data_IF_044951023927
#
_entry.id   IF_044951023927
#
_cell.length_a   1.000
_cell.length_b   1.000
_cell.length_c   1.000
_cell.angle_alpha   90.00
_cell.angle_beta   90.00
_cell.angle_gamma   90.00
#
_symmetry.space_group_name_H-M   'P 1'
#
loop_
_entity.id
_entity.type
_entity.pdbx_description
1 polymer ?
#
# COMPACT_ATOMS: atom_id res chain seq x y z
N UNK A 1 21.63 22.02 6.68
CA UNK A 1 20.53 22.38 6.45
C UNK A 1 20.08 21.45 4.96
N UNK A 2 19.67 20.51 4.48
CA UNK A 2 19.46 19.41 3.59
C UNK A 2 18.61 20.34 2.46
N UNK A 3 18.77 20.37 1.58
CA UNK A 3 18.69 21.57 0.51
C UNK A 3 16.91 20.85 0.10
N UNK A 4 15.69 21.26 0.57
CA UNK A 4 14.52 21.01 0.19
C UNK A 4 14.06 20.82 -1.24
N UNK A 5 14.44 21.73 -1.52
CA UNK A 5 14.47 22.04 -3.13
C UNK A 5 14.96 21.33 -3.91
N UNK A 6 16.08 20.06 -3.61
CA UNK A 6 16.42 18.76 -4.47
C UNK A 6 15.93 17.93 -3.94
N UNK A 7 14.97 17.84 -3.36
CA UNK A 7 13.80 16.46 -2.76
C UNK A 7 12.30 16.82 -3.79
N UNK A 8 12.08 17.93 -3.88
CA UNK A 8 11.27 18.65 -4.43
C UNK A 8 11.00 17.93 -5.95
N UNK A 9 12.41 18.43 -7.01
CA UNK A 9 12.86 18.25 -8.37
C UNK A 9 13.07 16.93 -8.33
N UNK A 10 13.35 16.11 -6.96
CA UNK A 10 13.22 14.49 -7.25
C UNK A 10 12.33 13.72 -7.33
N UNK A 11 11.04 14.04 -6.73
CA UNK A 11 9.92 13.98 -6.89
C UNK A 11 9.13 13.91 -8.41
N UNK A 12 9.28 15.26 -9.01
CA UNK A 12 9.14 15.44 -10.51
C UNK A 12 9.95 14.57 -11.48
N UNK A 13 10.94 14.30 -10.77
CA UNK A 13 11.60 13.33 -11.73
C UNK A 13 11.25 12.17 -11.85
N UNK A 14 10.64 11.47 -10.63
CA UNK A 14 10.53 10.23 -10.23
C UNK A 14 8.84 10.10 -11.12
N UNK A 15 7.96 10.52 -11.25
CA UNK A 15 6.59 10.50 -11.94
C UNK A 15 6.85 9.81 -13.57
N UNK A 16 8.04 10.12 -13.86
CA UNK A 16 8.65 9.34 -15.56
C UNK A 16 8.96 8.48 -15.83
N UNK A 17 9.29 7.64 -14.40
CA UNK A 17 10.30 6.18 -14.51
C UNK A 17 9.27 5.45 -14.85
N UNK A 18 7.90 4.98 -14.64
CA UNK A 18 6.77 3.82 -14.86
C UNK A 18 6.80 4.11 -16.34
N UNK A 19 6.10 5.14 -17.13
CA UNK A 19 6.25 5.24 -18.58
C UNK A 19 7.02 4.47 -19.08
N UNK A 20 8.31 4.42 -18.80
CA UNK A 20 9.76 4.33 -19.13
C UNK A 20 10.14 2.43 -18.84
N UNK A 21 9.72 2.03 -17.82
CA UNK A 21 9.82 0.39 -17.25
C UNK A 21 9.84 -0.39 -18.01
N UNK A 22 10.48 -1.67 -18.57
CA UNK A 22 10.06 -2.43 -18.51
C UNK A 22 9.17 -3.19 -17.43
N UNK A 23 8.63 -4.55 -18.02
CA UNK A 23 7.74 -4.93 -16.89
C UNK A 23 8.88 -5.62 -15.61
N UNK A 24 9.76 -6.32 -16.00
CA UNK A 24 10.83 -6.74 -15.43
C UNK A 24 11.34 -5.74 -14.68
N UNK A 25 11.49 -4.71 -14.64
CA UNK A 25 12.49 -3.70 -13.63
C UNK A 25 11.74 -3.40 -12.64
N UNK A 26 10.53 -4.05 -12.18
CA UNK A 26 10.23 -3.88 -11.01
C UNK A 26 9.52 -2.48 -10.51
N UNK A 27 9.06 -1.62 -9.70
CA UNK A 27 7.88 -0.75 -9.48
C UNK A 27 9.01 -0.46 -8.28
N UNK A 28 8.38 1.34 -7.73
CA UNK A 28 9.42 1.95 -7.26
C UNK A 28 8.24 2.18 -6.29
N UNK A 29 8.59 2.78 -4.91
CA UNK A 29 7.56 3.26 -4.19
C UNK A 29 7.01 4.58 -4.89
N UNK A 30 7.72 5.03 -5.31
CA UNK A 30 6.44 6.31 -6.11
C UNK A 30 5.80 5.87 -7.22
N UNK A 31 5.66 4.71 -7.60
CA UNK A 31 5.03 4.29 -9.38
C UNK A 31 3.99 3.91 -7.76
N UNK A 32 4.11 2.86 -6.66
CA UNK A 32 3.39 2.89 -5.75
C UNK A 32 2.10 3.42 -5.73
N UNK A 33 3.17 4.39 -5.12
CA UNK A 33 2.09 5.86 -5.04
C UNK A 33 1.36 6.23 -5.70
N UNK A 34 1.91 6.45 -6.96
CA UNK A 34 0.97 7.09 -8.35
C UNK A 34 0.10 6.08 -8.56
N UNK A 35 -0.03 5.07 -8.44
CA UNK A 35 -0.87 4.38 -9.08
C UNK A 35 -1.92 3.46 -7.93
N UNK A 36 -1.57 4.05 -6.44
CA UNK A 36 -2.84 3.62 -5.48
C UNK A 36 -3.40 5.29 -5.54
N UNK A 37 -2.93 6.31 -5.75
CA UNK A 37 -3.59 7.66 -5.93
C UNK A 37 -4.46 7.52 -7.26
N UNK A 38 -4.34 6.88 -8.47
CA UNK A 38 -5.05 6.87 -9.52
C UNK A 38 -5.81 5.99 -9.15
N UNK A 39 -6.42 4.71 -8.51
CA UNK A 39 -7.24 3.64 -8.57
C UNK A 39 -7.85 4.15 -7.63
N UNK A 40 -7.77 5.16 -6.48
CA UNK A 40 -8.22 5.68 -5.37
C UNK A 40 -9.37 6.41 -6.45
N UNK A 41 -8.89 7.62 -6.45
CA UNK A 41 -10.02 8.32 -8.04
C UNK A 41 -10.51 7.93 -8.54
N UNK A 42 -10.46 6.73 -9.32
CA UNK A 42 -11.26 6.00 -10.22
C UNK A 42 -12.14 5.16 -9.21
N UNK A 43 -11.96 5.01 -8.31
CA UNK A 43 -13.30 4.32 -7.64
C UNK A 43 -13.67 5.59 -5.93
N UNK A 44 -14.01 6.73 -6.18
CA UNK A 44 -14.06 7.14 -5.19
C UNK A 44 -13.59 6.63 -3.85
N UNK A 45 -12.89 6.64 -3.79
CA UNK A 45 -11.99 6.23 -2.55
C UNK A 45 -11.07 7.61 -1.78
N UNK A 46 -10.21 7.64 -1.06
CA UNK A 46 -9.99 8.46 -0.39
C UNK A 46 -8.34 8.25 -0.27
N UNK A 47 -7.21 9.16 -1.41
CA UNK A 47 -5.91 8.88 -0.96
C UNK A 47 -5.28 9.46 -0.01
N UNK A 48 -4.83 8.85 0.69
CA UNK A 48 -3.95 9.71 1.81
C UNK A 48 -2.70 9.55 1.60
N UNK A 49 -2.05 10.59 1.57
CA UNK A 49 -0.51 11.13 0.98
C UNK A 49 0.12 10.69 2.68
N UNK A 50 0.89 9.78 3.23
CA UNK A 50 1.67 9.58 4.36
C UNK A 50 2.76 10.33 4.70
N UNK A 51 3.41 10.85 3.06
CA UNK A 51 4.82 11.33 3.55
C UNK A 51 4.80 12.46 4.31
N UNK A 52 4.01 13.83 3.75
CA UNK A 52 3.93 14.86 4.63
C UNK A 52 3.29 14.32 5.95
N UNK A 53 2.30 14.10 6.59
CA UNK A 53 2.35 13.53 8.07
C UNK A 53 3.53 12.95 8.92
N UNK A 54 4.16 11.98 7.81
CA UNK A 54 5.22 11.30 8.32
C UNK A 54 6.61 12.03 9.19
N UNK A 55 6.35 13.40 7.77
CA UNK A 55 7.60 14.22 7.80
C UNK A 55 7.13 15.90 9.25
N UNK A 56 6.55 15.36 10.23
CA UNK A 56 6.02 16.60 11.09
C UNK A 56 5.65 17.66 10.24
N UNK A 57 5.32 17.95 8.87
CA UNK A 57 4.81 18.91 8.02
C UNK A 57 3.56 19.41 8.91
N UNK A 58 3.60 19.88 8.86
CA UNK A 58 1.71 20.90 9.31
C UNK A 58 0.92 20.07 8.30
N UNK A 59 0.48 19.31 7.91
CA UNK A 59 -0.36 19.03 7.32
C UNK A 59 -1.86 19.34 7.55
N UNK A 60 -2.74 20.02 6.97
CA UNK A 60 -4.11 20.36 7.45
C UNK A 60 -4.94 18.69 7.67
N UNK A 61 -4.27 18.65 9.06
CA UNK A 61 -4.98 16.71 9.41
C UNK A 61 -6.54 17.56 9.47
N UNK A 62 -6.84 18.05 9.91
CA UNK A 62 -8.49 18.65 9.75
C UNK A 62 -9.02 18.42 8.47
N UNK A 63 -8.59 19.04 6.95
CA UNK A 63 -9.18 18.60 5.91
C UNK A 63 -8.79 17.04 6.18
N UNK A 64 -7.71 16.35 6.08
CA UNK A 64 -7.58 14.82 5.91
C UNK A 64 -8.44 14.04 6.88
N UNK A 65 -8.94 14.27 8.09
CA UNK A 65 -9.71 13.68 9.03
C UNK A 65 -10.89 13.76 8.61
N UNK A 66 -11.79 15.04 8.06
CA UNK A 66 -13.09 15.37 7.00
C UNK A 66 -13.09 14.51 5.89
N UNK A 67 -11.84 14.27 5.00
CA UNK A 67 -12.18 13.39 4.17
C UNK A 67 -11.99 11.71 4.26
N UNK A 68 -11.42 10.93 5.13
CA UNK A 68 -10.90 10.20 5.76
C UNK A 68 -12.67 9.91 6.20
N UNK A 69 -13.56 10.35 6.83
CA UNK A 69 -15.23 10.54 7.38
C UNK A 69 -15.56 10.15 6.52
N UNK A 70 -15.55 11.10 5.26
CA UNK A 70 -16.34 11.24 4.33
C UNK A 70 -16.17 9.41 3.09
N UNK A 71 -14.97 8.94 3.25
CA UNK A 71 -14.75 8.00 2.32
C UNK A 71 -15.10 6.96 2.98
N UNK A 72 -15.49 5.93 2.27
CA UNK A 72 -15.74 4.23 3.02
C UNK A 72 -14.61 3.71 2.77
N UNK A 73 -13.83 4.04 1.78
CA UNK A 73 -12.44 3.80 1.62
C UNK A 73 -11.12 4.27 1.08
N UNK A 74 -10.36 4.07 2.58
CA UNK A 74 -8.98 5.22 2.40
C UNK A 74 -8.08 4.07 1.20
N UNK A 75 -6.94 4.63 0.83
CA UNK A 75 -5.85 3.55 0.67
C UNK A 75 -4.59 5.02 0.59
N UNK A 76 -3.45 4.13 1.18
CA UNK A 76 -2.42 5.31 2.28
C UNK A 76 -1.47 5.03 0.48
N UNK A 77 -0.16 5.88 0.50
CA UNK A 77 1.18 5.87 0.16
C UNK A 77 1.44 4.45 0.71
N UNK A 78 2.72 4.28 -0.25
CA UNK A 78 3.33 2.88 -0.06
C UNK A 78 4.20 3.53 1.12
N UNK A 79 4.06 1.98 2.14
CA UNK A 79 5.12 1.90 3.27
C UNK A 79 6.31 1.27 3.34
N UNK A 80 7.67 1.71 3.19
CA UNK A 80 8.44 0.44 3.69
C UNK A 80 8.26 -0.25 5.21
N UNK A 81 8.79 -1.38 5.15
CA UNK A 81 8.59 -2.46 6.09
C UNK A 81 10.02 -3.01 6.14
N UNK A 82 10.90 -2.37 7.41
CA UNK A 82 11.93 -3.08 7.83
C UNK A 82 11.78 -4.14 8.96
N UNK A 83 12.58 -4.70 8.79
CA UNK A 83 12.99 -6.29 9.97
C UNK A 83 12.86 -5.13 11.45
N UNK A 84 12.50 -5.60 12.16
CA UNK A 84 12.07 -5.75 13.43
C UNK A 84 13.93 -5.18 14.24
N UNK A 85 13.87 -4.26 14.78
CA UNK A 85 14.73 -3.69 15.46
C UNK A 85 14.94 -2.06 15.63
N UNK A 86 15.10 -1.52 14.45
CA UNK A 86 14.75 -0.20 14.62
C UNK A 86 13.72 0.61 13.54
N UNK A 87 13.39 1.52 14.31
CA UNK A 87 12.72 2.93 13.20
C UNK A 87 11.08 2.13 12.87
N UNK A 88 10.98 1.00 12.32
CA UNK A 88 9.63 0.79 11.42
C UNK A 88 8.63 0.72 12.15
N UNK A 89 8.84 0.63 13.64
CA UNK A 89 7.54 0.44 14.65
C UNK A 89 6.92 1.83 14.87
N UNK A 90 7.32 2.78 14.52
CA UNK A 90 7.03 4.11 14.83
C UNK A 90 6.04 4.82 13.77
N UNK A 91 6.57 4.19 12.69
CA UNK A 91 5.69 4.63 11.57
C UNK A 91 3.98 4.13 11.78
N UNK A 92 3.74 2.44 11.99
CA UNK A 92 3.10 1.83 12.33
C UNK A 92 1.96 2.47 13.09
N UNK A 93 2.75 2.41 14.45
CA UNK A 93 2.00 3.11 15.72
C UNK A 93 1.19 4.62 15.10
N UNK A 94 2.54 5.77 14.40
CA UNK A 94 1.53 6.80 14.17
C UNK A 94 0.12 6.84 13.13
N UNK A 95 0.49 6.31 12.06
CA UNK A 95 -0.50 5.53 11.47
C UNK A 95 -2.14 5.07 11.94
N UNK A 96 -2.14 4.34 12.98
CA UNK A 96 -2.35 3.92 13.15
C UNK A 96 -3.24 4.09 14.18
N UNK A 97 -2.64 5.05 14.92
CA UNK A 97 -2.88 6.43 16.27
C UNK A 97 -3.82 7.23 15.57
N UNK A 98 -3.25 7.63 14.23
CA UNK A 98 -4.34 8.66 13.85
C UNK A 98 -5.72 8.12 13.19
N UNK A 99 -5.70 6.59 13.07
CA UNK A 99 -6.81 6.18 12.62
C UNK A 99 -7.71 5.86 13.66
N UNK A 100 -7.03 5.65 14.87
CA UNK A 100 -7.89 5.55 16.32
C UNK A 100 -9.23 6.58 16.60
N UNK A 101 -8.37 7.98 16.32
CA UNK A 101 -9.13 9.39 16.93
C UNK A 101 -10.28 9.74 16.13
N UNK A 102 -10.24 9.07 14.23
CA UNK A 102 -11.18 9.74 13.79
C UNK A 102 -11.88 8.54 12.80
N UNK A 103 -11.76 6.72 13.40
CA UNK A 103 -12.37 5.96 12.74
C UNK A 103 -13.56 5.08 13.67
N UNK A 104 -13.38 5.92 14.96
CA UNK A 104 -13.93 4.65 15.49
C UNK A 104 -15.67 4.91 15.80
N UNK A 105 -16.20 5.74 14.80
CA UNK A 105 -17.29 6.52 14.85
C UNK A 105 -18.38 5.29 13.54
N UNK A 106 -17.38 4.77 12.89
CA UNK A 106 -17.74 4.24 11.60
C UNK A 106 -17.05 3.01 11.30
N UNK A 107 -18.25 2.12 10.37
CA UNK A 107 -17.36 1.16 9.67
C UNK A 107 -16.52 1.28 8.48
N UNK A 108 -15.54 1.46 8.24
CA UNK A 108 -14.30 1.89 7.54
C UNK A 108 -13.06 0.58 7.18
N UNK A 109 -13.08 1.09 5.91
CA UNK A 109 -11.96 -0.30 5.38
C UNK A 109 -10.25 0.95 4.90
N UNK A 110 -9.44 0.42 4.95
CA UNK A 110 -8.41 0.20 4.83
C UNK A 110 -7.03 0.11 3.93
N UNK A 111 -6.70 0.48 3.11
CA UNK A 111 -5.76 -0.55 2.46
C UNK A 111 -4.15 0.42 2.21
N UNK A 112 -3.38 -0.19 2.49
CA UNK A 112 -1.80 -0.07 2.64
C UNK A 112 -1.13 -0.45 1.78
N UNK A 113 -0.65 -0.44 0.42
CA UNK A 113 0.81 -0.79 -0.30
C UNK A 113 1.78 -0.77 0.91
N UNK A 114 2.63 -2.27 0.63
CA UNK A 114 3.57 -2.12 2.09
C UNK A 114 4.68 -2.54 1.03
N UNK A 115 6.03 -2.38 1.03
CA UNK A 115 7.62 -2.37 0.57
C UNK A 115 7.98 -3.63 1.72
N UNK A 116 8.43 -4.93 1.10
CA UNK A 116 8.85 -5.37 2.22
C UNK A 116 10.50 -4.94 1.97
N UNK A 117 11.54 -4.73 2.41
CA UNK A 117 12.62 -4.57 2.40
C UNK A 117 13.20 -5.87 3.47
N UNK A 118 13.75 -6.80 2.64
CA UNK A 118 14.03 -7.79 3.99
C UNK A 118 15.36 -7.35 4.40
N UNK A 119 16.26 -8.17 4.84
CA UNK A 119 17.70 -7.58 5.16
C UNK A 119 18.90 -7.71 4.34
N UNK A 120 18.49 -7.96 3.14
CA UNK A 120 19.42 -7.89 1.73
C UNK A 120 19.07 -6.84 0.83
N UNK A 121 19.57 -5.55 0.74
CA UNK A 121 19.15 -4.65 -0.33
C UNK A 121 18.74 -4.98 -1.61
N UNK A 122 18.70 -5.69 -2.08
CA UNK A 122 18.41 -6.43 -3.50
C UNK A 122 17.04 -6.55 -3.73
N UNK A 123 16.16 -7.30 -3.21
CA UNK A 123 15.30 -7.57 -3.22
C UNK A 123 14.02 -6.90 -2.70
N UNK A 124 13.65 -5.67 -2.92
CA UNK A 124 12.19 -5.18 -2.66
C UNK A 124 11.02 -5.53 -3.55
N UNK A 125 9.99 -6.39 -2.41
CA UNK A 125 8.94 -6.54 -2.58
C UNK A 125 7.79 -6.17 -2.32
N UNK A 126 6.98 -6.02 -3.12
CA UNK A 126 5.53 -5.12 -3.18
C UNK A 126 4.59 -6.02 -2.53
N UNK A 127 3.46 -5.87 -1.54
CA UNK A 127 2.66 -6.74 -0.90
C UNK A 127 1.74 -5.93 -0.65
N UNK A 128 0.21 -5.93 -0.20
CA UNK A 128 -0.85 -5.31 0.17
C UNK A 128 -1.51 -5.39 1.51
N UNK A 129 -1.62 -4.93 2.74
CA UNK A 129 -2.03 -4.60 3.93
C UNK A 129 -3.89 -3.89 3.42
N UNK A 130 -4.58 -4.91 4.31
CA UNK A 130 -5.91 -4.04 4.17
C UNK A 130 -6.73 -4.32 5.65
N UNK A 131 -7.22 -3.39 6.19
CA UNK A 131 -7.82 -3.53 7.34
C UNK A 131 -9.27 -3.28 6.73
N UNK A 132 -10.03 -4.14 7.79
CA UNK A 132 -12.00 -3.28 7.50
C UNK A 132 -12.26 -3.56 9.09
N UNK A 133 -12.40 -2.63 9.29
CA UNK A 133 -12.69 -2.04 10.77
C UNK A 133 -14.43 -1.54 10.86
N UNK A 134 -15.01 -2.83 11.94
CA UNK A 134 -16.34 -3.33 12.03
C UNK A 134 -16.56 -2.49 13.39
N UNK A 135 -16.59 -1.49 14.09
CA UNK A 135 -16.71 -0.62 15.37
C UNK A 135 -18.13 -1.12 16.18
N UNK A 136 -19.16 -1.27 15.39
CA UNK A 136 -20.69 -1.67 15.63
C UNK A 136 -20.16 -3.25 16.55
N UNK A 137 -19.56 -3.88 16.27
CA UNK A 137 -19.33 -5.21 16.82
C UNK A 137 -17.68 -5.36 17.45
N UNK A 138 -17.05 -4.29 17.46
CA UNK A 138 -15.64 -4.11 18.12
C UNK A 138 -14.48 -5.32 16.98
N UNK A 139 -15.04 -5.33 15.65
CA UNK A 139 -13.94 -6.51 14.90
C UNK A 139 -12.78 -5.96 14.20
N UNK A 140 -11.81 -6.47 14.16
CA UNK A 140 -11.27 -5.97 12.86
C UNK A 140 -10.91 -6.73 12.29
N UNK A 141 -10.82 -6.87 10.62
CA UNK A 141 -10.42 -8.02 9.90
C UNK A 141 -9.00 -7.81 9.14
N UNK A 142 -8.07 -7.98 9.52
CA UNK A 142 -6.41 -7.85 8.60
C UNK A 142 -6.40 -8.70 7.30
N UNK A 143 -6.19 -8.18 6.18
CA UNK A 143 -6.13 -8.81 5.43
C UNK A 143 -4.18 -8.36 4.64
N UNK A 144 -3.47 -9.43 3.99
CA UNK A 144 -2.31 -9.39 3.47
C UNK A 144 -2.53 -10.38 2.51
N UNK A 145 -1.98 -9.78 0.87
CA UNK A 145 -2.14 -10.60 0.11
C UNK A 145 -0.99 -9.85 -0.77
N UNK A 146 -0.08 -10.76 -1.45
CA UNK A 146 0.99 -11.21 -1.96
C UNK A 146 1.48 -11.83 -3.26
N UNK A 147 1.75 -11.33 -3.86
CA UNK A 147 2.43 -12.56 -5.52
C UNK A 147 2.58 -13.86 -5.15
N UNK A 148 3.48 -14.23 -4.04
CA UNK A 148 3.47 -15.89 -4.23
C UNK A 148 2.37 -16.47 -3.18
N UNK A 149 1.86 -16.22 -2.44
CA UNK A 149 1.41 -16.78 -1.01
C UNK A 149 2.19 -16.81 0.30
N UNK A 150 1.62 -16.32 1.16
CA UNK A 150 2.29 -16.74 2.75
C UNK A 150 1.90 -18.33 2.60
N UNK A 151 3.01 -19.26 2.88
CA UNK A 151 3.31 -20.34 3.08
C UNK A 151 3.44 -20.65 4.49
N UNK A 152 2.39 -21.63 4.84
CA UNK A 152 2.92 -22.59 6.02
C UNK A 152 3.61 -23.06 5.77
N UNK A 153 5.18 -22.96 5.34
CA UNK A 153 5.85 -24.55 6.47
C UNK A 153 6.69 -25.24 5.24
N UNK A 154 6.39 -24.76 3.99
CA UNK A 154 6.85 -25.74 2.65
C UNK A 154 8.13 -24.98 2.22
N UNK A 155 9.26 -26.03 2.05
CA UNK A 155 10.87 -25.34 2.35
C UNK A 155 11.27 -24.99 0.98
N UNK A 156 10.81 -24.62 -0.18
CA UNK A 156 11.14 -25.34 -1.29
C UNK A 156 11.82 -23.98 -2.33
N UNK A 157 11.88 -22.86 -1.47
CA UNK A 157 12.35 -21.65 -1.31
C UNK A 157 13.49 -21.01 -0.30
N UNK A 158 14.52 -21.14 -0.20
CA UNK A 158 15.12 -20.57 0.65
C UNK A 158 15.28 -18.97 0.92
N UNK A 159 14.54 -18.15 -0.37
CA UNK A 159 14.68 -16.79 -0.56
C UNK A 159 13.31 -15.96 0.08
N UNK A 160 12.71 -16.93 1.00
CA UNK A 160 11.05 -16.29 1.38
C UNK A 160 11.03 -16.63 2.15
N UNK A 161 11.73 -17.88 3.24
CA UNK A 161 12.05 -16.85 4.96
C UNK A 161 11.83 -16.38 5.79
N UNK A 162 12.48 -14.86 5.09
CA UNK A 162 12.69 -13.52 5.49
C UNK A 162 11.63 -12.91 5.89
N UNK A 163 10.38 -13.10 4.57
CA UNK A 163 9.09 -12.41 4.52
C UNK A 163 8.11 -13.31 5.28
N UNK A 164 8.15 -13.91 5.47
CA UNK A 164 7.43 -15.22 6.53
C UNK A 164 7.13 -14.56 8.00
N UNK A 165 8.76 -14.74 8.68
CA UNK A 165 9.16 -14.34 9.74
C UNK A 165 8.80 -12.82 10.14
N UNK A 166 9.09 -12.23 9.49
CA UNK A 166 8.48 -10.47 8.79
C UNK A 166 7.09 -10.39 9.22
N UNK A 167 6.63 -10.91 8.59
CA UNK A 167 5.01 -11.19 8.38
C UNK A 167 4.43 -11.61 10.39
N UNK A 168 4.74 -12.66 10.25
CA UNK A 168 4.73 -13.11 11.77
C UNK A 168 5.14 -12.31 12.91
N UNK A 169 5.75 -11.15 12.87
CA UNK A 169 6.72 -10.73 13.51
C UNK A 169 5.76 -9.18 13.31
N UNK A 170 5.71 -8.35 12.32
CA UNK A 170 4.64 -7.37 12.35
C UNK A 170 3.48 -7.53 12.29
N UNK A 171 2.81 -8.80 12.50
CA UNK A 171 0.93 -9.00 12.10
C UNK A 171 1.12 -9.73 13.63
N UNK A 172 1.61 -10.77 13.86
CA UNK A 172 1.39 -11.44 15.51
C UNK A 172 1.72 -10.65 16.28
N UNK A 173 2.83 -10.02 16.50
CA UNK A 173 3.78 -9.42 17.76
C UNK A 173 3.56 -8.52 17.64
N UNK A 174 3.15 -7.13 16.62
CA UNK A 174 2.95 -6.01 16.69
C UNK A 174 1.21 -5.28 16.13
N UNK A 175 0.56 -5.47 15.23
CA UNK A 175 -0.76 -4.85 14.52
C UNK A 175 -1.76 -5.60 15.24
N UNK A 176 -2.09 -7.14 15.98
CA UNK A 176 -2.52 -7.24 16.20
C UNK A 176 -2.78 -6.72 17.40
N UNK A 177 -1.50 -7.29 18.36
CA UNK A 177 -1.74 -6.68 19.46
C UNK A 177 -2.12 -4.86 19.83
N UNK A 178 -1.49 -4.54 18.61
CA UNK A 178 -1.96 -2.84 18.68
C UNK A 178 -3.43 -2.96 18.46
N UNK A 179 -4.53 -3.32 17.49
CA UNK A 179 -5.75 -3.07 16.99
C UNK A 179 -6.13 -3.71 18.43
N UNK A 180 -5.78 -4.84 19.57
CA UNK A 180 -6.31 -4.93 20.85
C UNK A 180 -6.08 -4.11 21.63
N UNK A 181 -4.81 -3.32 22.36
CA UNK A 181 -4.37 -2.41 23.33
C UNK A 181 -4.44 -1.78 22.75
N UNK A 182 -4.32 -0.99 21.81
CA UNK A 182 -4.72 0.57 21.98
C UNK A 182 -5.67 1.06 20.96
N UNK A 183 -6.77 0.29 20.10
CA UNK A 183 -7.40 0.63 19.25
C UNK A 183 -8.80 0.05 19.93
N UNK A 184 -8.31 -0.72 21.25
CA UNK A 184 -9.26 -1.61 21.70
C UNK A 184 -10.47 -2.45 21.29
N UNK A 185 -10.13 -2.88 19.84
CA UNK A 185 -11.10 -3.61 19.61
C UNK A 185 -10.20 -5.70 20.07
N UNK A 186 -11.91 -5.85 20.28
CA UNK A 186 -12.05 -7.12 20.93
C UNK A 186 -12.30 -8.69 20.30
N UNK A 187 -12.49 -8.22 19.38
CA UNK A 187 -11.78 -9.52 17.84
C UNK A 187 -10.88 -8.97 16.94
N UNK A 188 -10.35 -9.53 16.81
CA UNK A 188 -8.60 -9.32 15.25
C UNK A 188 -8.92 -10.59 14.85
N UNK A 189 -8.99 -10.64 13.37
CA UNK A 189 -9.00 -11.48 12.73
C UNK A 189 -8.05 -11.52 11.86
N UNK A 190 -6.80 -12.15 11.09
CA UNK A 190 -5.92 -12.11 10.31
C UNK A 190 -6.23 -13.03 9.07
N UNK A 191 -6.24 -12.85 7.87
CA UNK A 191 -6.28 -13.16 6.89
C UNK A 191 -5.26 -12.82 5.93
N UNK A 192 -5.06 -14.02 4.79
CA UNK A 192 -4.06 -13.82 4.04
C UNK A 192 -4.31 -14.76 2.75
N UNK A 193 -3.37 -14.61 1.56
CA UNK A 193 -3.90 -15.34 0.60
C UNK A 193 -2.93 -16.94 0.66
N UNK A 194 -3.41 -17.66 0.63
CA UNK A 194 -2.65 -19.39 0.64
C UNK A 194 -2.40 -19.20 -0.98
N UNK A 195 -2.82 -19.30 -2.01
CA UNK A 195 -2.37 -19.50 -3.30
C UNK A 195 -1.98 -18.49 -3.69
N UNK A 196 -0.91 -18.71 -5.08
CA UNK A 196 -0.08 -17.54 -5.61
C UNK A 196 -1.19 -16.54 -6.29
N UNK A 197 -0.85 -15.41 -6.49
CA UNK A 197 -1.71 -14.49 -7.75
C UNK A 197 -0.42 -14.60 -9.10
N UNK A 198 0.96 -14.75 -8.57
CA UNK A 198 1.90 -15.06 -9.90
C UNK A 198 2.59 -15.83 -10.00
N UNK A 199 3.12 -16.35 -10.55
CA UNK A 199 4.30 -17.35 -10.07
C UNK A 199 5.78 -16.46 -11.37
N UNK A 200 5.52 -15.50 -12.27
CA UNK A 200 6.26 -15.02 -12.62
C UNK A 200 7.14 -13.60 -11.82
N UNK A 201 8.53 -14.30 -11.80
CA UNK A 201 9.46 -13.38 -11.11
C UNK A 201 9.33 -12.07 -11.19
N UNK A 202 9.72 -10.78 -10.79
CA UNK A 202 9.93 -9.35 -10.73
C UNK A 202 8.66 -8.85 -10.79
N UNK A 203 7.99 -9.10 -11.62
CA UNK A 203 6.37 -8.52 -10.72
C UNK A 203 5.31 -8.04 -9.43
N UNK A 204 5.81 -8.22 -8.52
CA UNK A 204 5.57 -8.09 -7.33
C UNK A 204 4.22 -6.51 -7.53
N UNK A 205 5.45 -5.47 -7.93
CA UNK A 205 4.65 -4.31 -8.29
C UNK A 205 2.90 -4.24 -8.67
N UNK A 206 3.49 -4.80 -10.29
CA UNK A 206 2.32 -4.43 -11.11
C UNK A 206 1.46 -5.42 -10.44
N UNK A 207 1.62 -6.65 -9.73
CA UNK A 207 0.31 -7.72 -9.07
C UNK A 207 0.07 -6.79 -7.58
N UNK A 208 0.63 -6.56 -6.87
CA UNK A 208 0.49 -5.09 -6.16
C UNK A 208 -0.58 -3.96 -6.31
N UNK A 209 -0.20 -3.56 -7.06
CA UNK A 209 -1.38 -2.46 -8.13
C UNK A 209 -2.39 -3.46 -7.99
N UNK A 210 -2.49 -4.68 -8.99
CA UNK A 210 -3.94 -5.31 -9.73
C UNK A 210 -4.84 -5.25 -8.01
N UNK A 211 -4.17 -5.87 -6.84
CA UNK A 211 -4.86 -6.39 -5.65
C UNK A 211 -4.80 -4.69 -5.18
N UNK A 212 -4.67 -3.43 -5.21
CA UNK A 212 -5.12 -2.53 -4.70
C UNK A 212 -6.48 -2.52 -5.60
N UNK A 213 -6.44 -2.40 -6.81
CA UNK A 213 -7.53 -2.22 -8.33
C UNK A 213 -8.56 -3.12 -7.48
N UNK A 214 -8.20 -4.18 -7.41
CA UNK A 214 -9.60 -5.23 -6.96
C UNK A 214 -10.09 -5.04 -5.29
N UNK A 215 -9.44 -5.19 -5.00
CA UNK A 215 -10.15 -4.88 -3.45
C UNK A 215 -10.44 -3.23 -3.36
N UNK A 216 -10.49 -2.76 -3.93
CA UNK A 216 -11.41 -1.24 -3.83
C UNK A 216 -12.82 -1.31 -4.95
N UNK A 217 -12.75 -2.50 -5.98
CA UNK A 217 -14.18 -2.98 -6.60
C UNK A 217 -14.80 -3.95 -5.74
N UNK A 218 -13.96 -4.80 -4.92
CA UNK A 218 -14.57 -6.21 -4.27
C UNK A 218 -15.16 -5.75 -2.92
N UNK A 219 -16.40 -5.96 -2.71
CA UNK A 219 -17.21 -5.69 -1.13
C UNK A 219 -16.51 -6.67 0.04
N UNK A 220 -16.48 -7.51 -0.45
CA UNK A 220 -16.25 -9.08 0.41
C UNK A 220 -14.61 -9.62 -0.16
N UNK A 221 -13.92 -8.84 1.00
CA UNK A 221 -12.41 -8.89 0.97
C UNK A 221 -12.25 -10.09 1.61
N UNK A 222 -12.61 -11.12 2.54
CA UNK A 222 -12.46 -12.09 3.03
C UNK A 222 -12.78 -13.22 1.73
N UNK A 223 -13.93 -12.64 0.88
CA UNK A 223 -13.91 -14.11 -0.60
C UNK A 223 -12.29 -13.64 -0.90
N UNK A 224 -12.06 -12.51 -1.76
CA UNK A 224 -10.92 -12.18 -2.10
C UNK A 224 -9.38 -13.29 -1.88
N UNK A 225 -9.36 -12.61 -0.01
CA UNK A 225 -8.31 -13.13 0.23
C UNK A 225 -8.20 -14.89 -0.40
N UNK A 226 -9.11 -15.42 0.36
CA UNK A 226 -9.57 -16.86 0.29
C UNK A 226 -9.49 -17.45 -1.29
N UNK A 227 -9.58 -16.48 -2.59
CA UNK A 227 -9.82 -16.75 -4.09
C UNK A 227 -9.37 -15.83 -4.53
N UNK A 228 -8.26 -15.23 -4.19
CA UNK A 228 -7.48 -14.86 -5.41
C UNK A 228 -7.73 -14.86 -7.06
N UNK A 229 -7.12 -14.02 -8.30
CA UNK A 229 -7.30 -14.26 -9.22
C UNK A 229 -5.65 -14.90 -9.33
N UNK A 230 -5.76 -15.81 -10.04
CA UNK A 230 -4.26 -15.87 -10.93
C UNK A 230 -4.20 -14.98 -11.75
N UNK A 231 -3.31 -14.51 -12.55
CA UNK A 231 -2.98 -13.72 -12.89
C UNK A 231 -1.68 -14.66 -13.96
N UNK A 232 -2.49 -14.59 -15.36
CA UNK A 232 -1.24 -15.17 -16.75
C UNK A 232 -0.32 -14.24 -16.96
N UNK A 233 0.99 -14.35 -17.40
CA UNK A 233 1.64 -13.44 -18.04
C UNK A 233 1.17 -12.43 -19.02
N UNK A 234 0.35 -13.05 -20.00
CA UNK A 234 -0.33 -11.71 -20.41
C UNK A 234 -0.85 -10.60 -20.31
N UNK A 235 -1.80 -10.98 -19.04
CA UNK A 235 -2.68 -10.44 -18.29
C UNK A 235 -1.63 -9.39 -16.84
N UNK A 236 -0.79 -10.13 -16.93
CA UNK A 236 0.13 -9.25 -16.28
C UNK A 236 1.20 -8.14 -17.22
N UNK A 237 1.50 -8.27 -17.98
CA UNK A 237 1.95 -7.76 -19.38
C UNK A 237 0.85 -6.58 -19.69
N UNK A 238 -0.25 -6.96 -19.87
CA UNK A 238 -1.40 -6.09 -20.33
C UNK A 238 -1.54 -5.12 -19.14
N UNK A 239 -1.69 -5.54 -17.32
CA UNK A 239 -1.49 -4.65 -16.73
C UNK A 239 -0.80 -3.77 -16.28
N UNK A 240 0.26 -4.56 -16.66
CA UNK A 240 1.69 -3.43 -16.49
C UNK A 240 1.71 -1.93 -17.89
N UNK A 241 1.51 -2.36 -19.39
CA UNK A 241 1.20 -1.66 -20.36
C UNK A 241 -0.09 -0.56 -19.79
N UNK A 242 -1.52 -0.84 -19.05
CA UNK A 242 -2.17 0.15 -18.52
C UNK A 242 -1.59 0.67 -17.49
N UNK A 243 -0.80 0.55 -16.69
CA UNK A 243 -0.23 1.52 -15.40
C UNK A 243 0.51 2.39 -16.33
N UNK A 244 1.31 1.93 -17.51
CA UNK A 244 2.42 2.81 -18.05
C UNK A 244 1.58 4.21 -18.89
N UNK A 245 0.33 3.57 -19.08
CA UNK A 245 -0.52 4.42 -19.78
C UNK A 245 -0.99 5.18 -19.59
N UNK A 246 -1.05 5.21 -17.47
CA UNK A 246 -1.59 6.23 -16.49
C UNK A 246 -0.95 7.47 -16.31
N UNK A 247 0.49 6.60 -16.26
CA UNK A 247 1.84 7.57 -15.72
C UNK A 247 2.11 8.47 -17.07
N UNK A 248 1.69 8.08 -18.65
CA UNK A 248 2.01 8.79 -19.89
C UNK A 248 0.45 9.90 -19.91
N UNK A 249 -0.21 9.68 -20.02
CA UNK A 249 -1.13 10.44 -19.59
C UNK A 249 -0.71 11.93 -18.82
N UNK A 250 -1.05 11.04 -17.24
CA UNK A 250 -0.91 12.16 -16.29
C UNK A 250 0.48 13.25 -16.99
N UNK A 251 1.15 12.84 -17.63
CA UNK A 251 2.76 13.86 -17.68
C UNK A 251 2.29 14.66 -18.81
N UNK A 252 1.25 14.22 -19.63
CA UNK A 252 0.40 15.20 -20.62
C UNK A 252 -0.40 16.49 -20.47
N UNK A 253 -1.16 15.96 -19.38
CA UNK A 253 -2.00 17.02 -18.52
C UNK A 253 -0.75 18.19 -17.40
N UNK A 254 0.49 17.90 -16.85
CA UNK A 254 1.22 18.59 -16.86
C UNK A 254 1.67 19.86 -17.41
N UNK A 255 2.22 19.05 -18.61
CA UNK A 255 2.88 19.40 -19.81
C UNK A 255 1.57 21.03 -20.18
N UNK A 256 0.49 20.91 -20.13
CA UNK A 256 -0.53 21.23 -21.17
C UNK A 256 -0.88 22.48 -19.76
N UNK A 257 -0.84 22.22 -18.97
CA UNK A 257 -1.36 23.78 -17.47
C UNK A 257 -0.04 24.92 -17.85
N UNK A 258 -0.12 25.68 -18.14
CA UNK A 258 1.05 26.60 -18.10
C UNK A 258 0.51 27.84 -16.99
N UNK A 259 -0.43 27.57 -16.33
CA UNK A 259 -0.07 28.38 -14.77
C UNK A 259 0.47 28.36 -13.78
N UNK A 260 1.51 27.05 -13.63
CA UNK A 260 2.50 26.88 -12.78
C UNK A 260 3.79 27.61 -13.29
N UNK A 261 3.70 28.58 -14.26
CA UNK A 261 5.21 28.97 -14.03
C UNK A 261 4.88 30.22 -14.07
N UNK A 262 4.28 31.05 -14.06
CA UNK A 262 4.62 32.25 -13.39
C UNK A 262 5.19 32.76 -11.84
N UNK A 263 5.57 31.58 -11.24
CA UNK A 263 6.06 32.43 -9.43
C UNK A 263 7.79 32.48 -10.03
N UNK A 264 7.99 33.01 -10.82
CA UNK A 264 9.18 33.54 -10.23
C UNK A 264 9.42 34.80 -9.06
#
# INVERSE_FOLDING_TARGET
MIDVVKIISGMHKLKNTLAAKSVDSGYSESDMDFLAKKYAEQNSAYYFDLLPYLENKESDLAGVQKNIQKSNITVTGAVTVRPVGVDGWQWWIKLLDFWKSDMISENKKLIIPIKLNPYQPKENHFAVLGFEFDVKNSNVNIFFLEQHAVRSGETDYNENLDYSDMINDYIYKAIIPFCKLRLGYKNVEFYFNNKPISRRKHVCGVVASEIIRQMLKTKDWKKFVNQPPVLTDEQIDALHQKNKNYAASDNVEITQNPKEQDFR
#
